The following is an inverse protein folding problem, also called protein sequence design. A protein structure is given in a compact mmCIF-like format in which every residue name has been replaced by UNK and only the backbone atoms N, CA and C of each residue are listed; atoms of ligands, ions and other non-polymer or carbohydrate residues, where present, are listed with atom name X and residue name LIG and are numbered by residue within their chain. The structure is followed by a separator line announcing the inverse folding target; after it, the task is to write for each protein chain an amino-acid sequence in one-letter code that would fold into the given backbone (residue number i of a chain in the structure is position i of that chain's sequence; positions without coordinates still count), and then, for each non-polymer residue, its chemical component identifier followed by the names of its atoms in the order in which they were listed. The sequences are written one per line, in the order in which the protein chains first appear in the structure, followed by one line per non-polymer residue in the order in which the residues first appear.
data_IF_314576835209
#
_entry.id   IF_314576835209
#
_cell.length_a   1.000
_cell.length_b   1.000
_cell.length_c   1.000
_cell.angle_alpha   90.00
_cell.angle_beta   90.00
_cell.angle_gamma   90.00
#
_symmetry.space_group_name_H-M   'P 1'
#
loop_
_entity.id
_entity.type
_entity.pdbx_description
1 polymer ?
#
# COMPACT_ATOMS: atom_id res chain seq x y z
N UNK A 1 19.70 29.96 52.07
CA UNK A 1 20.27 29.39 52.94
C UNK A 1 19.52 28.57 54.11
N UNK A 2 19.38 26.73 53.85
CA UNK A 2 19.43 26.16 55.37
C UNK A 2 18.37 26.15 56.28
N UNK A 3 17.03 25.34 56.51
CA UNK A 3 16.92 24.60 57.18
C UNK A 3 16.25 24.72 58.53
N UNK A 4 15.58 24.23 58.95
CA UNK A 4 15.67 23.27 59.91
C UNK A 4 14.10 22.13 60.86
N UNK A 5 14.33 20.62 60.60
CA UNK A 5 13.72 19.87 61.49
C UNK A 5 12.29 19.70 61.88
N UNK A 6 11.89 18.65 61.66
CA UNK A 6 11.66 17.27 62.19
C UNK A 6 10.06 17.49 62.90
N UNK A 7 9.30 16.19 62.76
CA UNK A 7 8.71 15.87 63.64
C UNK A 7 8.93 14.39 63.22
N UNK A 8 8.96 12.80 63.51
CA UNK A 8 9.23 11.61 63.22
C UNK A 8 8.09 11.20 63.87
N UNK A 9 7.62 9.92 63.45
CA UNK A 9 6.41 9.24 63.96
C UNK A 9 6.15 8.07 63.12
N UNK A 10 6.86 6.52 63.24
CA UNK A 10 6.44 5.80 63.37
C UNK A 10 6.40 4.95 64.33
N UNK A 11 5.82 3.78 64.72
CA UNK A 11 6.35 2.17 64.59
C UNK A 11 4.92 1.32 64.19
N UNK A 12 5.37 0.58 63.27
CA UNK A 12 4.98 -0.93 64.15
C UNK A 12 3.24 -1.38 64.27
N UNK A 13 3.49 -2.90 63.89
CA UNK A 13 3.88 -3.97 63.38
C UNK A 13 2.92 -5.21 62.86
N UNK A 14 3.06 -6.11 62.29
CA UNK A 14 2.51 -7.41 62.21
C UNK A 14 1.43 -7.69 62.59
N UNK A 15 0.65 -9.19 61.63
CA UNK A 15 1.21 -10.42 61.32
C UNK A 15 0.44 -11.21 60.80
N UNK A 16 -0.32 -11.55 60.09
CA UNK A 16 -1.01 -12.99 59.94
C UNK A 16 -1.55 -13.40 58.45
N UNK A 17 -0.09 -13.40 58.07
CA UNK A 17 -0.08 -14.63 57.37
C UNK A 17 -1.27 -15.68 57.57
N UNK A 18 -1.96 -16.61 56.07
CA UNK A 18 -2.29 -17.61 55.96
C UNK A 18 -1.71 -18.12 54.81
N UNK A 19 -1.24 -19.28 54.54
CA UNK A 19 -0.53 -19.66 53.57
C UNK A 19 -1.37 -21.31 52.65
N UNK A 20 -1.97 -21.03 51.60
CA UNK A 20 -1.98 -22.37 51.34
C UNK A 20 -1.63 -23.16 49.81
N UNK A 21 -1.05 -23.78 49.57
CA UNK A 21 -0.40 -24.55 48.24
C UNK A 21 -1.12 -24.30 46.82
N UNK A 22 -0.93 -24.06 45.86
CA UNK A 22 -1.22 -24.28 44.66
C UNK A 22 -0.05 -25.07 43.99
N UNK A 23 -0.09 -26.01 43.48
CA UNK A 23 0.61 -26.99 42.54
C UNK A 23 0.58 -26.64 41.45
N UNK A 24 1.89 -26.78 40.43
CA UNK A 24 1.98 -27.38 39.42
C UNK A 24 1.23 -26.68 38.33
N UNK A 25 1.99 -25.28 37.72
CA UNK A 25 2.66 -24.59 36.39
C UNK A 25 3.25 -25.18 35.58
N UNK A 26 2.40 -26.08 34.19
CA UNK A 26 2.87 -26.62 33.43
C UNK A 26 2.06 -25.71 32.03
N UNK A 27 2.43 -24.68 31.68
CA UNK A 27 2.43 -23.92 30.65
C UNK A 27 2.99 -24.29 29.95
N UNK A 28 3.08 -25.53 29.04
CA UNK A 28 3.51 -25.77 27.47
C UNK A 28 3.38 -24.38 26.56
N UNK A 29 4.51 -24.06 26.95
CA UNK A 29 4.61 -22.89 25.66
C UNK A 29 4.85 -23.37 24.37
N UNK A 30 3.71 -23.87 23.58
CA UNK A 30 3.42 -24.01 22.02
C UNK A 30 4.36 -23.50 21.51
N UNK A 31 5.19 -23.53 21.02
CA UNK A 31 6.30 -22.71 20.29
C UNK A 31 5.86 -22.66 18.82
N UNK A 32 4.97 -21.71 18.21
CA UNK A 32 4.16 -21.41 16.71
C UNK A 32 5.39 -21.08 16.02
N UNK A 33 5.42 -21.91 14.91
CA UNK A 33 6.19 -21.70 14.23
C UNK A 33 6.49 -20.39 13.40
N UNK A 34 7.14 -19.29 13.44
CA UNK A 34 7.38 -17.93 13.15
C UNK A 34 7.98 -18.29 11.17
N UNK A 35 6.22 -18.23 10.66
CA UNK A 35 6.02 -17.96 9.90
C UNK A 35 6.54 -16.68 9.03
N UNK A 36 7.26 -16.23 8.73
CA UNK A 36 8.81 -15.36 8.33
C UNK A 36 7.46 -14.34 7.59
N UNK A 37 7.42 -12.86 8.54
CA UNK A 37 6.47 -12.22 7.71
C UNK A 37 7.16 -11.59 6.37
N UNK A 38 6.86 -12.24 5.66
CA UNK A 38 7.70 -11.46 4.59
C UNK A 38 7.17 -10.29 4.27
N UNK A 39 7.88 -8.79 4.62
CA UNK A 39 7.23 -7.38 4.27
C UNK A 39 7.81 -7.40 2.93
N UNK A 40 5.96 -7.04 2.40
CA UNK A 40 6.38 -6.87 0.65
C UNK A 40 6.66 -5.63 0.63
N UNK A 41 7.42 -5.60 0.20
CA UNK A 41 8.12 -4.39 0.22
C UNK A 41 9.98 -4.36 -0.33
N UNK A 42 10.62 -5.44 0.05
CA UNK A 42 12.03 -5.68 -0.67
C UNK A 42 12.32 -6.41 -1.62
N UNK A 43 12.29 -6.10 -2.63
CA UNK A 43 12.84 -6.30 -3.82
C UNK A 43 11.87 -7.81 -4.62
N UNK A 44 10.79 -8.09 -4.33
CA UNK A 44 10.56 -9.24 -4.63
C UNK A 44 9.20 -9.01 -5.92
N UNK A 45 8.77 -9.41 -6.77
CA UNK A 45 7.77 -9.33 -7.02
C UNK A 45 6.62 -9.02 -6.76
N UNK A 46 5.85 -8.20 -6.29
CA UNK A 46 4.31 -7.85 -5.93
C UNK A 46 3.90 -8.47 -6.41
N UNK A 47 2.58 -8.97 -5.64
CA UNK A 47 1.13 -9.88 -6.44
C UNK A 47 0.15 -8.58 -6.04
N UNK A 48 -0.10 -8.70 -7.45
CA UNK A 48 -1.52 -7.62 -7.73
C UNK A 48 -2.40 -8.73 -7.99
N UNK A 49 -4.18 -8.21 -7.51
CA UNK A 49 -5.12 -8.25 -7.65
C UNK A 49 -5.30 -8.96 -9.30
N UNK A 50 -6.25 -9.43 -9.20
CA UNK A 50 -7.03 -9.85 -10.80
C UNK A 50 -7.25 -9.15 -11.71
N UNK A 51 -8.25 -7.99 -10.88
CA UNK A 51 -9.03 -6.72 -10.76
C UNK A 51 -8.01 -5.84 -11.84
N UNK A 52 -6.67 -5.83 -11.31
CA UNK A 52 -5.56 -4.91 -11.83
C UNK A 52 -5.40 -5.24 -13.07
N UNK A 53 -5.54 -3.87 -13.95
CA UNK A 53 -5.14 -3.93 -15.65
C UNK A 53 -4.06 -2.81 -15.35
N UNK A 54 -3.22 -3.15 -17.08
CA UNK A 54 -1.98 -2.42 -17.22
C UNK A 54 -2.62 -0.67 -17.96
N UNK A 55 -1.77 0.15 -17.38
CA UNK A 55 -2.19 1.16 -18.08
C UNK A 55 -0.73 2.33 -18.26
N UNK A 56 -1.23 3.41 -18.88
CA UNK A 56 -0.16 4.93 -18.67
C UNK A 56 -0.80 5.68 -17.66
N UNK A 57 -0.82 6.29 -16.58
CA UNK A 57 -1.36 6.95 -15.88
C UNK A 57 -0.41 8.39 -15.65
N UNK A 58 -1.67 9.79 -15.55
CA UNK A 58 -0.99 10.88 -15.46
C UNK A 58 -1.70 11.34 -14.75
N UNK A 59 -1.59 11.77 -13.23
CA UNK A 59 -1.95 12.87 -12.36
C UNK A 59 -2.15 14.32 -13.14
N UNK A 60 -3.29 14.65 -12.85
CA UNK A 60 -3.86 16.09 -13.27
C UNK A 60 -4.04 16.69 -12.25
N UNK A 61 -5.15 16.43 -11.12
CA UNK A 61 -5.28 16.98 -10.35
C UNK A 61 -5.36 15.62 -8.92
N UNK A 62 -5.63 15.99 -7.67
CA UNK A 62 -6.07 14.74 -6.70
C UNK A 62 -7.65 14.44 -6.85
N UNK A 63 -8.29 14.59 -7.67
CA UNK A 63 -9.45 14.24 -8.03
C UNK A 63 -9.43 13.70 -9.97
N UNK A 64 -8.53 14.09 -10.74
CA UNK A 64 -8.87 13.80 -11.83
C UNK A 64 -7.29 13.42 -12.40
N UNK A 65 -7.23 12.42 -13.23
CA UNK A 65 -5.89 11.77 -14.14
C UNK A 65 -6.11 11.45 -15.60
N UNK A 66 -5.35 11.40 -16.27
CA UNK A 66 -5.47 10.82 -17.63
C UNK A 66 -4.74 9.70 -17.33
N UNK A 67 -5.69 8.32 -17.79
CA UNK A 67 -5.60 7.01 -17.86
C UNK A 67 -5.72 6.41 -19.67
N UNK A 68 -4.68 5.98 -20.07
CA UNK A 68 -4.38 5.62 -21.09
C UNK A 68 -5.01 6.70 -22.44
N UNK A 69 -5.03 7.57 -22.03
CA UNK A 69 -4.91 9.12 -22.94
C UNK A 69 -6.42 9.74 -22.83
N UNK A 70 -7.40 8.87 -21.90
CA UNK A 70 -8.58 9.31 -21.64
C UNK A 70 -8.26 9.82 -20.04
N UNK A 71 -9.54 11.04 -19.90
CA UNK A 71 -9.51 11.52 -18.70
C UNK A 71 -10.58 10.50 -17.92
N UNK A 72 -10.17 10.59 -16.35
CA UNK A 72 -10.84 9.20 -15.54
C UNK A 72 -10.71 10.27 -13.82
N UNK A 73 -11.83 9.96 -13.11
CA UNK A 73 -12.13 10.41 -12.08
C UNK A 73 -11.45 9.39 -10.50
N UNK A 74 -11.15 10.01 -10.17
CA UNK A 74 -10.21 9.72 -8.99
C UNK A 74 -11.42 9.40 -7.66
N UNK A 75 -11.34 7.57 -7.28
CA UNK A 75 -12.56 7.88 -5.92
C UNK A 75 -11.48 8.64 -5.21
N UNK A 76 -12.59 8.91 -3.85
CA UNK A 76 -12.59 9.42 -2.40
C UNK A 76 -10.92 8.86 -2.18
N UNK A 77 -9.89 9.17 -1.47
CA UNK A 77 -8.84 8.18 -0.54
C UNK A 77 -8.21 7.22 -1.78
N UNK A 78 -8.24 7.99 -3.00
CA UNK A 78 -7.59 7.14 -3.75
C UNK A 78 -5.98 6.46 -3.49
N UNK A 79 -5.82 5.47 -3.79
CA UNK A 79 -4.47 5.13 -2.96
C UNK A 79 -3.07 5.12 -4.61
N UNK A 80 -2.11 5.90 -4.45
CA UNK A 80 -1.08 5.49 -5.24
C UNK A 80 0.04 5.20 -4.41
N UNK A 81 0.68 4.04 -4.94
CA UNK A 81 1.54 3.27 -4.47
C UNK A 81 2.82 3.31 -5.25
N UNK A 82 4.02 3.67 -4.64
CA UNK A 82 5.57 3.51 -5.55
C UNK A 82 5.55 2.06 -5.11
N UNK A 83 6.65 1.77 -6.33
CA UNK A 83 7.20 0.61 -6.33
C UNK A 83 7.41 -0.43 -4.96
N UNK A 84 7.79 0.71 -3.94
CA UNK A 84 8.15 0.09 -2.96
C UNK A 84 7.08 -0.51 -1.81
N UNK A 85 6.09 0.01 -2.59
CA UNK A 85 4.68 -0.51 -2.05
C UNK A 85 4.59 0.60 -1.40
N UNK A 86 4.85 1.78 -0.89
CA UNK A 86 5.14 2.84 -0.24
C UNK A 86 3.73 4.03 -0.33
N UNK A 87 2.63 4.76 0.33
CA UNK A 87 1.77 5.53 -0.36
C UNK A 87 2.56 6.49 -1.00
N UNK A 88 2.59 7.05 -2.25
CA UNK A 88 2.95 8.15 -3.08
C UNK A 88 1.93 9.30 -2.71
N UNK A 89 2.37 10.53 -1.88
CA UNK A 89 1.41 11.87 -2.30
C UNK A 89 1.07 12.37 -3.26
N UNK A 90 0.03 12.29 -3.89
CA UNK A 90 -0.54 12.79 -5.25
C UNK A 90 0.28 14.21 -5.82
N UNK A 91 0.27 15.07 -4.79
CA UNK A 91 0.66 16.33 -5.40
C UNK A 91 2.23 16.66 -5.63
N UNK A 92 2.80 15.73 -5.94
CA UNK A 92 4.37 15.32 -5.60
C UNK A 92 4.48 15.09 -6.71
N UNK A 93 3.62 14.56 -7.68
CA UNK A 93 3.75 13.71 -9.10
C UNK A 93 2.53 14.08 -9.84
N UNK A 94 2.51 15.47 -9.78
CA UNK A 94 1.02 16.14 -10.32
C UNK A 94 1.88 16.18 -12.10
N UNK A 95 1.12 15.67 -13.38
CA UNK A 95 1.92 16.22 -14.24
C UNK A 95 2.99 14.99 -15.21
N UNK A 96 3.18 14.30 -14.02
CA UNK A 96 3.85 13.21 -14.22
C UNK A 96 2.86 12.30 -14.85
N UNK A 97 3.94 11.42 -15.65
CA UNK A 97 3.24 9.78 -16.16
C UNK A 97 4.16 8.56 -15.96
N UNK A 98 3.45 7.28 -15.67
CA UNK A 98 3.78 6.52 -15.27
C UNK A 98 3.47 5.07 -15.46
N UNK A 99 4.03 4.27 -15.67
CA UNK A 99 3.58 2.69 -15.84
C UNK A 99 2.89 2.27 -14.35
N UNK A 100 1.66 2.25 -14.61
CA UNK A 100 1.08 1.66 -13.24
C UNK A 100 0.19 0.27 -13.73
N UNK A 101 0.04 -0.37 -12.47
CA UNK A 101 -1.11 -1.36 -12.98
C UNK A 101 -2.31 -0.31 -11.90
N UNK A 102 -3.35 -0.78 -12.37
CA UNK A 102 -4.48 0.12 -11.73
C UNK A 102 -5.77 -0.80 -11.44
N UNK A 103 -6.63 -0.33 -10.47
CA UNK A 103 -8.17 -1.07 -10.47
C UNK A 103 -9.24 0.23 -10.61
N UNK A 104 -10.32 0.19 -11.26
CA UNK A 104 -11.42 0.81 -11.68
C UNK A 104 -12.60 0.37 -10.46
N UNK A 105 -13.00 0.91 -9.39
CA UNK A 105 -14.52 0.39 -9.15
C UNK A 105 -15.72 0.46 -9.85
N UNK A 106 -15.99 -0.97 -10.04
CA UNK A 106 -17.17 -1.46 -11.19
C UNK A 106 -18.51 -0.81 -10.48
N UNK A 107 -18.77 -0.51 -9.54
CA UNK A 107 -20.13 0.46 -9.11
C UNK A 107 -19.99 2.03 -9.49
N UNK A 108 -19.08 2.92 -9.07
CA UNK A 108 -18.88 4.14 -9.36
C UNK A 108 -17.99 4.60 -11.30
N UNK A 109 -17.18 4.03 -11.43
CA UNK A 109 -16.37 3.51 -12.62
C UNK A 109 -14.97 4.54 -12.43
N UNK A 110 -14.84 4.59 -10.93
CA UNK A 110 -13.57 6.00 -10.34
C UNK A 110 -12.55 4.84 -10.07
N UNK A 111 -11.13 5.10 -10.33
CA UNK A 111 -9.95 5.10 -9.98
C UNK A 111 -9.91 4.81 -8.32
N UNK A 112 -9.79 3.44 -7.83
CA UNK A 112 -9.20 3.29 -6.66
C UNK A 112 -8.14 3.24 -5.85
N UNK A 113 -7.32 2.52 -7.02
CA UNK A 113 -5.91 2.20 -6.67
C UNK A 113 -5.24 2.30 -7.73
N UNK A 114 -3.68 2.74 -8.06
CA UNK A 114 -2.78 2.64 -9.03
C UNK A 114 -1.62 2.43 -7.75
N UNK A 115 -0.47 1.22 -8.37
CA UNK A 115 0.62 0.87 -8.43
C UNK A 115 1.23 1.04 -9.20
N UNK A 116 2.58 2.11 -8.80
CA UNK A 116 3.78 2.41 -9.62
C UNK A 116 4.92 0.91 -10.31
N UNK A 117 5.28 1.07 -11.49
CA UNK A 117 5.48 -0.39 -11.92
C UNK A 117 6.86 -0.03 -11.91
N UNK A 118 7.97 -0.89 -11.50
CA UNK A 118 9.42 -0.82 -11.96
C UNK A 118 9.71 -1.56 -13.46
N UNK A 119 10.80 -1.62 -13.76
CA UNK A 119 10.82 -2.08 -15.62
C UNK A 119 10.43 -3.56 -15.80
N UNK A 120 11.01 -4.48 -14.67
CA UNK A 120 10.96 -5.85 -14.47
C UNK A 120 9.13 -6.48 -14.25
N UNK A 121 8.63 -5.29 -13.64
CA UNK A 121 6.71 -5.72 -13.36
C UNK A 121 6.13 -5.55 -14.88
N UNK A 122 6.88 -4.24 -15.57
CA UNK A 122 6.00 -3.44 -16.39
C UNK A 122 6.43 -4.64 -17.76
N UNK A 123 7.36 -5.50 -17.53
CA UNK A 123 7.72 -6.42 -18.68
C UNK A 123 6.58 -7.37 -18.55
N UNK A 124 5.76 -7.82 -17.60
CA UNK A 124 5.04 -8.91 -16.98
C UNK A 124 4.00 -8.82 -18.23
N UNK A 125 3.21 -10.05 -18.73
CA UNK A 125 2.24 -9.53 -19.45
C UNK A 125 0.88 -9.69 -18.03
N UNK A 126 0.32 -8.87 -18.94
CA UNK A 126 -1.08 -8.32 -17.75
C UNK A 126 -2.33 -7.68 -19.10
N UNK A 127 -3.48 -8.00 -18.41
CA UNK A 127 -4.31 -7.59 -19.18
C UNK A 127 -4.46 -5.79 -19.41
N UNK A 128 -4.62 -5.18 -20.07
CA UNK A 128 -4.46 -3.92 -20.66
C UNK A 128 -3.10 -3.59 -21.10
N UNK A 129 -2.03 -4.59 -20.89
CA UNK A 129 -0.47 -4.10 -21.56
C UNK A 129 -0.58 -3.99 -23.10
N UNK A 130 -2.05 -4.62 -23.64
CA UNK A 130 -1.86 -4.29 -25.27
C UNK A 130 -2.56 -3.19 -25.99
N UNK A 131 -2.71 -2.54 -24.93
CA UNK A 131 -3.14 -1.03 -25.70
C UNK A 131 -2.01 0.01 -25.79
N UNK A 132 -0.88 -0.72 -26.83
CA UNK A 132 -0.30 0.15 -28.12
C UNK A 132 -1.19 0.72 -29.21
N UNK A 133 -1.61 1.86 -28.80
CA UNK A 133 -2.45 2.76 -29.27
C UNK A 133 -1.84 3.03 -30.71
N UNK A 134 -1.98 1.41 -31.38
CA UNK A 134 -1.54 1.33 -32.93
C UNK A 134 -2.59 2.34 -34.07
N UNK A 135 -2.15 3.60 -33.58
CA UNK A 135 -2.30 4.69 -34.80
C UNK A 135 -1.37 4.42 -36.64
N UNK A 136 -2.60 3.30 -37.00
CA UNK A 136 -2.41 2.81 -38.74
C UNK A 136 -2.84 3.76 -39.18
N UNK A 137 -2.81 4.50 -39.99
CA UNK A 137 -3.45 5.53 -41.07
C UNK A 137 -3.14 4.85 -42.18
N UNK A 138 -4.31 3.48 -42.62
CA UNK A 138 -4.29 3.19 -43.52
C UNK A 138 -4.52 4.11 -45.41
N UNK A 139 -4.15 5.05 -45.65
CA UNK A 139 -3.89 5.83 -47.16
C UNK A 139 -3.84 4.89 -47.80
N UNK A 140 -5.09 4.44 -48.42
CA UNK A 140 -5.35 3.91 -49.77
C UNK A 140 -5.55 5.10 -50.68
N UNK A 141 -4.04 5.45 -51.08
CA UNK A 141 -4.53 6.57 -52.39
C UNK A 141 -5.13 5.62 -53.77
N UNK A 142 -5.88 6.37 -54.25
CA UNK A 142 -6.18 5.94 -55.36
C UNK A 142 -6.01 6.73 -56.32
N UNK A 143 -4.60 5.89 -57.04
CA UNK A 143 -3.87 6.53 -58.17
C UNK A 143 -5.58 6.46 -59.27
N UNK A 144 -5.82 8.16 -59.84
CA UNK A 144 -6.65 8.12 -60.74
C UNK A 144 -6.08 8.13 -62.02
N UNK A 145 -6.27 7.24 -62.86
CA UNK A 145 -5.65 7.37 -64.37
C UNK A 145 -6.51 8.37 -65.19
#
# INVERSE_FOLDING_TARGET
MNRCTTSHASPMRNLSQHLVAGLASVLLHAALPAAAQVQPGLGGMRNFPDAALRGTLTLNTVSEATLNGRTIRMAPGMRLLSPQNTLVMAHTVLGQSYKVNYVIETSTGMLITAWILTQGEAEQPRKGSDTVERNYRAESDPIKK
#
